data_IF_431469906179
#
_entry.id   IF_431469906179
#
_cell.length_a   1.000
_cell.length_b   1.000
_cell.length_c   1.000
_cell.angle_alpha   90.00
_cell.angle_beta   90.00
_cell.angle_gamma   90.00
#
_symmetry.space_group_name_H-M   'P 1'
#
loop_
_entity.id
_entity.type
_entity.pdbx_description
1 polymer ?
#
# COMPACT_ATOMS: atom_id res chain seq x y z
N UNK A 1 -8.54 -14.01 10.02
CA UNK A 1 -8.18 -14.33 8.98
C UNK A 1 -7.61 -13.18 7.77
N UNK A 2 -6.74 -13.17 7.30
CA UNK A 2 -5.76 -11.80 6.37
C UNK A 2 -6.28 -11.56 5.23
N UNK A 3 -7.66 -10.42 5.48
CA UNK A 3 -8.07 -9.82 4.60
C UNK A 3 -7.05 -9.00 3.61
N UNK A 4 -5.86 -9.42 2.85
CA UNK A 4 -4.88 -8.41 2.59
C UNK A 4 -5.76 -8.26 1.02
N UNK A 5 -5.94 -9.55 0.35
CA UNK A 5 -7.16 -8.92 -1.20
C UNK A 5 -8.02 -7.65 -1.12
N UNK A 6 -8.57 -7.92 0.61
CA UNK A 6 -9.85 -6.80 0.30
C UNK A 6 -9.14 -5.69 0.66
N UNK A 7 -7.88 -5.39 1.10
CA UNK A 7 -7.26 -4.45 1.64
C UNK A 7 -6.79 -3.53 0.04
N UNK A 8 -5.94 -4.21 -1.02
CA UNK A 8 -5.99 -3.73 -1.85
C UNK A 8 -7.41 -3.53 -2.89
N UNK A 9 -8.30 -4.14 -2.39
CA UNK A 9 -9.22 -3.95 -3.25
C UNK A 9 -10.08 -2.36 -2.88
N UNK A 10 -9.73 -2.04 -1.27
CA UNK A 10 -10.68 -1.30 -0.74
C UNK A 10 -9.68 0.10 -0.84
N UNK A 11 -8.57 -0.29 -1.02
CA UNK A 11 -7.46 1.09 -1.95
C UNK A 11 -7.75 1.00 -3.32
N UNK A 12 -7.94 0.65 -4.14
CA UNK A 12 -8.03 0.66 -6.09
C UNK A 12 -9.74 1.03 -5.95
N UNK A 13 -10.20 1.04 -5.06
CA UNK A 13 -11.65 1.87 -4.84
C UNK A 13 -11.40 3.67 -4.68
N UNK A 14 -10.60 3.75 -3.69
CA UNK A 14 -10.43 5.06 -3.56
C UNK A 14 -9.07 6.19 -4.01
N UNK A 15 -8.33 4.83 -4.78
CA UNK A 15 -6.59 5.50 -4.95
C UNK A 15 -6.72 6.75 -5.72
N UNK A 16 -8.04 6.91 -6.56
CA UNK A 16 -7.97 8.19 -7.78
C UNK A 16 -8.70 9.67 -6.80
N UNK A 17 -9.18 9.27 -5.76
CA UNK A 17 -9.86 10.31 -4.89
C UNK A 17 -8.77 10.79 -3.99
N UNK A 18 -7.84 9.72 -3.28
CA UNK A 18 -6.96 10.32 -2.46
C UNK A 18 -5.78 10.88 -3.26
N UNK A 19 -5.24 10.37 -4.40
CA UNK A 19 -4.24 10.92 -4.68
C UNK A 19 -4.96 12.14 -5.45
N UNK A 20 -5.88 12.87 -6.35
CA UNK A 20 -6.84 14.26 -6.36
C UNK A 20 -6.67 15.02 -5.24
N UNK A 21 -7.24 14.78 -4.37
CA UNK A 21 -6.78 15.19 -2.95
C UNK A 21 -5.48 15.62 -2.61
N UNK A 22 -4.37 14.96 -1.93
CA UNK A 22 -3.12 15.09 -1.71
C UNK A 22 -2.08 15.97 -3.44
N UNK A 23 -2.46 16.10 -4.75
CA UNK A 23 -2.13 16.72 -5.56
C UNK A 23 -3.00 17.95 -5.48
N UNK A 24 -4.36 18.50 -5.07
CA UNK A 24 -4.44 19.53 -5.06
C UNK A 24 -4.07 20.14 -3.24
N UNK A 25 -4.01 19.79 -2.72
CA UNK A 25 -3.06 19.95 -1.32
C UNK A 25 -2.01 20.46 -1.32
N UNK A 26 -1.19 20.18 -2.24
CA UNK A 26 0.34 19.95 -2.69
C UNK A 26 0.30 21.93 -2.68
N UNK A 27 1.44 22.28 -1.93
CA UNK A 27 1.93 23.81 -2.45
C UNK A 27 2.43 24.22 -3.43
N UNK A 28 3.18 23.54 -4.35
CA UNK A 28 4.14 23.42 -5.19
C UNK A 28 3.16 22.83 -6.37
N UNK A 29 2.98 23.36 -7.41
CA UNK A 29 2.19 23.25 -9.09
C UNK A 29 2.52 22.04 -10.13
N UNK A 30 3.67 21.48 -9.38
CA UNK A 30 4.28 20.44 -10.58
C UNK A 30 5.32 19.27 -9.27
N UNK A 31 4.19 18.75 -8.13
CA UNK A 31 5.67 18.49 -7.21
C UNK A 31 5.08 16.67 -8.13
N UNK A 32 5.43 15.86 -8.24
CA UNK A 32 5.79 14.17 -8.31
C UNK A 32 5.41 13.92 -7.24
N UNK A 33 4.40 13.16 -6.55
CA UNK A 33 3.86 12.71 -5.13
C UNK A 33 3.89 11.81 -4.87
N UNK A 34 3.70 11.10 -3.80
CA UNK A 34 3.48 9.74 -3.51
C UNK A 34 2.16 9.35 -2.58
N UNK A 35 1.04 8.25 -2.66
CA UNK A 35 0.30 8.00 -1.19
C UNK A 35 0.98 6.27 -0.60
N UNK A 36 1.01 6.72 0.51
CA UNK A 36 1.59 5.40 1.23
C UNK A 36 0.43 5.06 1.87
N UNK A 37 -0.11 3.57 1.71
CA UNK A 37 -0.94 3.12 2.19
C UNK A 37 -0.48 1.78 3.43
N UNK A 38 -0.52 1.92 4.37
CA UNK A 38 -0.12 1.03 5.27
C UNK A 38 -1.03 -0.12 5.20
N UNK A 39 -0.96 -1.54 5.34
CA UNK A 39 -1.36 -2.53 5.38
C UNK A 39 -1.77 -2.68 7.01
N UNK A 40 -2.87 -3.61 7.77
CA UNK A 40 -2.92 -3.49 9.05
C UNK A 40 -3.61 -4.94 8.98
N UNK A 41 -3.30 -5.52 10.55
CA UNK A 41 -4.21 -6.49 10.36
C UNK A 41 -5.60 -6.41 11.17
N UNK A 42 -6.10 -7.48 11.39
CA UNK A 42 -7.33 -7.67 11.59
C UNK A 42 -7.87 -6.84 13.04
N UNK A 43 -6.88 -6.66 13.79
CA UNK A 43 -6.97 -5.64 14.96
C UNK A 43 -6.58 -4.02 14.47
N UNK A 44 -6.70 -3.99 13.17
CA UNK A 44 -6.35 -2.95 13.03
C UNK A 44 -4.63 -2.18 12.64
N UNK A 45 -4.06 -2.52 13.59
CA UNK A 45 -2.67 -2.17 13.89
C UNK A 45 -1.88 -2.68 12.43
N UNK A 46 -0.44 -2.06 11.89
CA UNK A 46 0.50 -2.10 10.93
C UNK A 46 0.68 -3.87 11.06
N UNK A 47 0.60 -4.58 9.34
CA UNK A 47 0.74 -5.55 9.36
C UNK A 47 2.07 -5.93 9.01
N UNK A 48 2.33 -6.04 10.42
CA UNK A 48 4.29 -7.08 10.85
C UNK A 48 4.42 -8.26 10.33
N UNK A 49 5.43 -8.49 9.70
CA UNK A 49 6.43 -9.82 9.69
C UNK A 49 5.97 -10.92 10.30
N UNK A 50 6.00 -10.85 11.49
CA UNK A 50 5.91 -11.43 12.67
C UNK A 50 4.38 -12.28 12.28
N UNK A 51 3.38 -11.35 12.15
CA UNK A 51 1.97 -11.59 11.47
C UNK A 51 1.98 -12.13 10.24
N UNK A 52 2.84 -12.44 9.53
CA UNK A 52 3.03 -13.03 7.89
C UNK A 52 3.48 -14.35 7.97
N UNK A 53 5.04 -14.10 9.03
CA UNK A 53 5.58 -15.43 9.58
C UNK A 53 4.75 -16.55 9.94
N UNK A 54 3.67 -16.35 11.24
CA UNK A 54 2.69 -17.43 11.67
C UNK A 54 2.29 -17.98 10.84
N UNK A 55 1.30 -17.06 9.86
CA UNK A 55 0.23 -17.30 8.79
C UNK A 55 0.86 -18.03 7.64
N UNK A 56 2.55 -18.46 7.57
CA UNK A 56 3.28 -18.80 5.87
C UNK A 56 2.54 -18.36 4.94
N UNK A 57 2.38 -16.80 4.48
CA UNK A 57 2.39 -15.62 3.96
C UNK A 57 3.62 -15.08 3.65
N UNK A 58 3.72 -14.86 2.16
CA UNK A 58 5.56 -14.20 1.90
C UNK A 58 4.69 -13.00 1.14
N UNK A 59 5.63 -11.59 0.87
CA UNK A 59 4.80 -10.54 0.59
C UNK A 59 4.68 -11.40 -1.44
N UNK A 60 5.37 -11.76 -1.91
CA UNK A 60 5.55 -12.27 -3.24
C UNK A 60 4.14 -12.77 -3.37
N UNK A 61 3.59 -13.58 -2.51
CA UNK A 61 1.77 -13.86 -2.52
C UNK A 61 0.70 -13.27 -2.34
N UNK A 62 1.23 -12.05 -1.87
CA UNK A 62 0.35 -10.75 -1.50
C UNK A 62 0.18 -9.95 -2.81
N UNK A 63 1.05 -9.99 -3.86
CA UNK A 63 1.60 -9.59 -5.06
C UNK A 63 0.73 -10.61 -5.84
N UNK A 64 0.72 -11.65 -5.73
CA UNK A 64 -0.31 -12.62 -6.27
C UNK A 64 -1.58 -12.65 -6.15
N UNK A 65 -2.08 -11.93 -5.10
CA UNK A 65 -3.47 -11.53 -4.73
C UNK A 65 -4.03 -10.77 -6.38
N UNK A 66 -5.58 -11.50 -6.39
CA UNK A 66 -6.59 -10.85 -7.17
C UNK A 66 -6.58 -9.52 -6.93
N UNK A 67 -6.75 -8.84 -5.79
CA UNK A 67 -6.96 -7.12 -4.79
C UNK A 67 -5.84 -7.09 -5.56
N UNK A 68 -4.49 -7.21 -5.62
CA UNK A 68 -3.22 -6.50 -5.73
C UNK A 68 -3.25 -6.14 -7.02
N UNK A 69 -3.69 -7.04 -8.09
CA UNK A 69 -3.15 -7.06 -9.56
C UNK A 69 -4.65 -6.03 -9.78
N UNK A 70 -5.91 -6.19 -9.37
CA UNK A 70 -6.88 -5.25 -9.91
C UNK A 70 -6.27 -3.90 -9.28
N UNK A 71 -5.65 -3.44 -8.26
CA UNK A 71 -5.53 -2.29 -7.49
C UNK A 71 -3.91 -1.55 -9.11
N UNK A 72 -3.33 -2.62 -9.41
CA UNK A 72 -1.94 -2.18 -10.25
C UNK A 72 -2.88 -1.55 -11.45
N UNK A 73 -4.35 -2.80 -12.09
CA UNK A 73 -4.47 -2.09 -13.17
C UNK A 73 -5.47 -1.16 -13.48
N UNK A 74 -6.21 -0.53 -11.76
CA UNK A 74 -6.41 0.43 -11.79
C UNK A 74 -5.65 1.54 -11.82
N UNK A 75 -4.53 1.67 -11.27
CA UNK A 75 -3.35 2.86 -10.89
C UNK A 75 -2.88 2.85 -12.38
N UNK A 76 -2.39 1.79 -13.57
CA UNK A 76 -2.19 2.11 -14.56
C UNK A 76 -3.27 3.06 -15.75
N UNK A 77 -4.76 2.45 -15.42
CA UNK A 77 -5.39 3.42 -16.06
C UNK A 77 -5.97 4.63 -15.60
N UNK A 78 -4.94 5.33 -14.89
CA UNK A 78 -4.54 6.82 -14.43
C UNK A 78 -2.81 6.99 -14.72
N UNK A 79 -2.22 6.20 -15.54
CA UNK A 79 -0.90 6.91 -15.64
C UNK A 79 -0.10 6.61 -13.79
N UNK A 80 -0.71 6.25 -13.15
CA UNK A 80 -0.10 5.84 -11.58
C UNK A 80 0.83 4.47 -11.26
N UNK A 81 1.45 4.27 -10.72
CA UNK A 81 2.10 3.29 -10.61
C UNK A 81 1.61 2.66 -8.87
N UNK A 82 1.50 1.06 -8.84
CA UNK A 82 1.48 0.69 -7.17
C UNK A 82 2.66 -0.93 -7.40
N UNK A 83 2.35 -0.31 -6.23
CA UNK A 83 4.42 -1.44 -5.90
C UNK A 83 4.06 -1.70 -4.15
N UNK A 84 3.94 -2.53 -4.08
CA UNK A 84 4.39 -3.38 -2.73
C UNK A 84 5.75 -3.25 -1.83
N UNK A 85 5.88 -2.51 -0.60
CA UNK A 85 7.05 -2.34 -0.12
C UNK A 85 7.05 -2.84 1.39
N UNK A 86 8.38 -3.02 1.34
CA UNK A 86 8.23 -2.93 3.27
C UNK A 86 8.72 -1.73 4.01
N UNK A 87 8.65 -1.42 5.35
CA UNK A 87 9.18 -0.22 6.26
C UNK A 87 9.63 -0.65 7.44
N UNK A 88 10.30 0.10 7.58
CA UNK A 88 11.34 -0.32 8.74
C UNK A 88 11.08 0.86 9.58
N UNK A 89 10.36 0.80 11.47
CA UNK A 89 10.95 1.60 12.09
C UNK A 89 12.08 1.92 12.34
N UNK A 90 12.50 2.74 12.44
CA UNK A 90 14.25 2.70 12.54
C UNK A 90 14.74 3.32 14.12
N UNK A 91 13.96 3.74 15.44
CA UNK A 91 13.39 3.50 16.67
C UNK A 91 13.22 2.67 17.45
N UNK A 92 12.73 1.18 16.61
CA UNK A 92 12.42 0.26 17.41
C UNK A 92 13.73 -0.79 17.65
N UNK A 93 14.28 -0.94 18.92
CA UNK A 93 14.74 -2.52 19.37
C UNK A 93 15.30 -3.67 18.52
N UNK A 94 14.05 -3.72 18.13
CA UNK A 94 13.97 -5.10 17.32
C UNK A 94 12.76 -4.36 15.99
N UNK A 95 13.82 -4.81 14.74
CA UNK A 95 13.89 -4.49 13.54
C UNK A 95 12.37 -4.76 12.91
N UNK A 96 11.01 -4.35 13.23
CA UNK A 96 9.55 -4.51 12.60
C UNK A 96 9.37 -4.19 11.34
N UNK A 97 9.39 -5.11 10.15
CA UNK A 97 9.04 -4.52 9.16
C UNK A 97 7.52 -4.74 8.96
N UNK A 98 7.28 -4.04 8.19
CA UNK A 98 5.54 -3.66 8.20
C UNK A 98 5.33 -3.42 6.56
N UNK A 99 4.16 -3.56 6.18
CA UNK A 99 4.10 -3.45 4.78
C UNK A 99 3.27 -2.23 4.39
N UNK A 100 3.30 -2.18 3.08
CA UNK A 100 2.59 -0.89 2.96
C UNK A 100 2.56 -0.71 1.15
N UNK A 101 1.45 -0.24 0.61
CA UNK A 101 1.51 -0.03 -1.02
C UNK A 101 1.83 1.38 -1.15
N UNK A 102 2.62 1.65 -1.94
CA UNK A 102 3.28 3.33 -2.67
C UNK A 102 2.28 3.07 -4.06
N UNK A 103 1.64 4.51 -4.04
CA UNK A 103 1.09 4.45 -5.02
C UNK A 103 2.08 5.60 -5.85
N UNK A 104 1.86 6.38 -6.89
CA UNK A 104 3.27 7.30 -7.46
C UNK A 104 3.08 7.43 -8.88
N UNK A 105 3.61 8.23 -9.63
CA UNK A 105 3.55 9.00 -10.62
C UNK A 105 2.56 9.83 -11.12
N UNK A 106 2.17 11.01 -10.23
CA UNK A 106 0.98 11.82 -10.69
C UNK A 106 2.26 12.96 -10.81
N UNK A 107 2.19 13.93 -11.97
CA UNK A 107 2.98 15.24 -12.07
C UNK A 107 1.70 16.39 -12.08
#
# INVERSE_FOLDING_TARGET
>A
MLHISRQFEDIAKRVSQDVTHHAASSPVPAAVGFVLYFLRNSEGEPLKDTTLVRVGITMKEMEETEGFANLVETCKLRHLTARLEEHFYSQQPVFTRIYKVVVDGWS
#
